data_IF_389387060371
#
_entry.id   IF_389387060371
#
_cell.length_a   1.000
_cell.length_b   1.000
_cell.length_c   1.000
_cell.angle_alpha   90.00
_cell.angle_beta   90.00
_cell.angle_gamma   90.00
#
_symmetry.space_group_name_H-M   'P 1'
#
loop_
_entity.id
_entity.type
_entity.pdbx_description
1 polymer ?
#
# COMPACT_ATOMS: atom_id res chain seq x y z
N UNK A 1 23.48 15.60 0.83
CA UNK A 1 24.67 15.05 0.39
C UNK A 1 24.85 14.49 -0.95
N UNK A 2 25.75 14.81 -1.46
CA UNK A 2 26.60 14.41 -3.12
C UNK A 2 26.90 12.86 -2.92
N UNK A 3 26.18 11.21 -3.20
CA UNK A 3 26.85 10.34 -2.97
C UNK A 3 28.38 9.84 -3.25
N UNK A 4 28.92 9.32 -2.86
CA UNK A 4 30.82 8.85 -2.97
C UNK A 4 30.52 8.28 -4.15
N UNK A 5 29.79 7.91 -4.63
CA UNK A 5 29.88 6.48 -5.80
C UNK A 5 28.80 6.82 -7.01
N UNK A 6 28.71 6.14 -7.96
CA UNK A 6 27.70 6.18 -8.59
C UNK A 6 26.05 4.95 -8.13
N UNK A 7 25.33 5.84 -8.30
CA UNK A 7 24.41 5.22 -7.82
C UNK A 7 23.09 4.43 -8.66
N UNK A 8 22.70 3.26 -8.48
CA UNK A 8 21.73 2.63 -9.28
C UNK A 8 20.19 2.44 -8.76
N UNK A 9 19.74 2.83 -9.70
CA UNK A 9 18.11 2.72 -9.37
C UNK A 9 17.42 1.54 -7.96
N UNK A 10 16.95 1.20 -7.00
CA UNK A 10 16.73 0.57 -6.27
C UNK A 10 15.40 -0.43 -6.88
N UNK A 11 15.40 -1.85 -7.09
CA UNK A 11 14.46 -2.65 -8.14
C UNK A 11 12.92 -2.78 -7.43
N UNK A 12 12.82 -1.74 -6.59
CA UNK A 12 11.92 -1.78 -5.84
C UNK A 12 10.86 -0.23 -6.11
N UNK A 13 11.97 0.79 -6.62
CA UNK A 13 11.90 1.79 -7.30
C UNK A 13 11.73 1.61 -9.10
N UNK A 14 12.57 0.94 -9.36
CA UNK A 14 12.66 1.00 -10.83
C UNK A 14 11.00 0.10 -11.86
N UNK A 15 10.80 -1.18 -10.81
CA UNK A 15 10.13 -1.88 -10.94
C UNK A 15 8.27 -2.10 -9.80
N UNK A 16 7.81 -0.97 -9.45
CA UNK A 16 7.38 -0.58 -8.69
C UNK A 16 5.71 -1.72 -8.44
N UNK A 17 5.87 -2.36 -9.71
CA UNK A 17 4.81 -3.56 -9.43
C UNK A 17 5.16 -4.61 -9.40
N UNK A 18 6.49 -5.07 -9.14
CA UNK A 18 7.12 -6.17 -8.91
C UNK A 18 6.88 -6.33 -7.35
N UNK A 19 6.48 -7.42 -6.76
CA UNK A 19 6.24 -7.95 -5.34
C UNK A 19 7.66 -8.24 -4.26
N UNK A 20 7.91 -8.44 -3.41
CA UNK A 20 8.96 -9.28 -2.76
C UNK A 20 9.59 -10.67 -3.48
N UNK A 21 8.63 -11.03 -3.62
CA UNK A 21 9.01 -12.78 -3.95
C UNK A 21 8.18 -13.10 -5.39
N UNK A 22 7.68 -12.35 -6.33
CA UNK A 22 6.95 -12.30 -7.43
C UNK A 22 8.34 -13.12 -7.85
N UNK A 23 7.75 -14.21 -9.41
CA UNK A 23 8.56 -15.00 -10.12
C UNK A 23 9.02 -13.94 -11.11
N UNK A 24 8.31 -12.69 -11.48
CA UNK A 24 9.34 -11.49 -12.17
C UNK A 24 10.72 -11.22 -12.07
N UNK A 25 11.31 -11.69 -10.64
CA UNK A 25 12.54 -11.58 -10.76
C UNK A 25 13.27 -12.59 -10.84
N UNK A 26 12.61 -13.59 -11.38
CA UNK A 26 13.77 -15.17 -11.28
C UNK A 26 13.45 -15.55 -12.92
N UNK A 27 12.37 -15.22 -13.56
CA UNK A 27 11.92 -16.02 -14.73
C UNK A 27 11.09 -15.00 -15.48
N UNK A 28 11.19 -13.40 -15.05
CA UNK A 28 10.44 -12.37 -15.88
C UNK A 28 11.21 -11.00 -16.15
N UNK A 29 10.91 -9.97 -16.20
CA UNK A 29 11.68 -8.58 -16.81
C UNK A 29 12.19 -8.40 -16.11
N UNK A 30 12.25 -8.57 -14.83
CA UNK A 30 12.78 -8.03 -13.71
C UNK A 30 14.16 -8.68 -13.61
N UNK A 31 14.25 -9.95 -13.81
CA UNK A 31 15.41 -10.95 -13.55
C UNK A 31 16.94 -10.01 -13.72
N UNK A 32 17.01 -9.95 -15.37
CA UNK A 32 18.22 -9.43 -15.34
C UNK A 32 18.56 -8.33 -14.86
N UNK A 33 17.96 -6.83 -14.50
CA UNK A 33 18.17 -6.07 -13.52
C UNK A 33 18.26 -5.91 -12.26
N UNK A 34 17.77 -7.06 -11.36
CA UNK A 34 17.92 -7.68 -10.17
C UNK A 34 19.34 -8.24 -10.21
N UNK A 35 19.64 -9.23 -10.96
CA UNK A 35 20.77 -9.87 -11.23
C UNK A 35 21.95 -8.31 -11.23
N UNK A 36 21.94 -7.85 -12.58
CA UNK A 36 22.98 -6.63 -12.45
C UNK A 36 22.85 -5.65 -11.40
N UNK A 37 21.43 -5.73 -10.60
CA UNK A 37 21.84 -4.67 -9.29
C UNK A 37 22.30 -5.14 -8.54
N UNK A 38 22.47 -6.46 -8.01
CA UNK A 38 23.10 -6.90 -6.75
C UNK A 38 24.33 -7.50 -7.09
N UNK A 39 25.03 -7.58 -8.42
CA UNK A 39 26.06 -7.67 -8.75
C UNK A 39 26.71 -6.30 -8.28
N UNK A 40 26.49 -5.13 -8.71
CA UNK A 40 27.02 -3.74 -8.71
C UNK A 40 26.85 -3.63 -7.03
N UNK A 41 25.67 -3.91 -6.21
CA UNK A 41 25.44 -3.27 -4.76
C UNK A 41 26.73 -4.63 -3.96
N UNK A 42 26.98 -5.25 -4.69
CA UNK A 42 28.21 -6.32 -3.77
C UNK A 42 29.22 -5.88 -3.91
N UNK A 43 29.63 -5.26 -4.97
CA UNK A 43 30.89 -4.66 -5.20
C UNK A 43 31.08 -3.21 -4.62
N UNK A 44 30.51 -2.58 -3.94
CA UNK A 44 30.30 -1.85 -3.20
C UNK A 44 31.12 -2.00 -1.46
N UNK A 45 31.88 -1.26 -1.17
CA UNK A 45 32.00 -1.06 0.27
C UNK A 45 31.16 -1.66 0.95
N UNK A 46 31.65 -1.85 2.33
CA UNK A 46 30.69 -1.55 3.50
C UNK A 46 29.81 -0.19 4.00
N UNK A 47 30.91 0.79 4.17
CA UNK A 47 29.98 2.19 3.89
C UNK A 47 29.84 2.35 3.11
N UNK A 48 29.38 2.26 1.77
CA UNK A 48 28.60 2.73 0.39
C UNK A 48 27.35 2.22 0.41
N UNK A 49 27.19 0.41 1.37
CA UNK A 49 26.21 0.14 1.42
C UNK A 49 25.54 0.45 2.17
N UNK A 50 26.17 0.68 3.31
CA UNK A 50 24.91 1.80 4.88
C UNK A 50 24.79 2.87 4.42
N UNK A 51 25.59 3.52 3.25
CA UNK A 51 25.11 5.14 2.65
C UNK A 51 24.08 4.36 1.74
N UNK A 52 23.58 3.45 1.00
CA UNK A 52 23.11 3.44 -0.03
C UNK A 52 21.50 3.09 0.55
N UNK A 53 21.72 2.58 1.70
CA UNK A 53 21.03 1.84 2.40
C UNK A 53 19.77 2.45 2.90
N UNK A 54 20.62 3.73 3.34
CA UNK A 54 20.16 5.15 4.20
C UNK A 54 19.42 5.82 3.06
N UNK A 55 20.23 6.15 2.15
CA UNK A 55 19.16 6.83 0.88
C UNK A 55 18.11 6.23 0.51
N UNK A 56 18.13 4.70 0.32
CA UNK A 56 17.28 3.88 -0.53
C UNK A 56 16.75 2.76 0.39
N UNK A 57 15.92 3.10 1.06
CA UNK A 57 15.19 2.18 1.78
C UNK A 57 14.53 1.40 1.35
N UNK A 58 13.95 -0.33 1.74
CA UNK A 58 13.17 -0.82 0.75
C UNK A 58 11.68 -0.83 2.04
N UNK A 59 10.90 -0.95 1.04
CA UNK A 59 9.48 -0.82 1.29
C UNK A 59 9.01 -1.99 2.71
N UNK A 60 8.60 -1.39 3.87
CA UNK A 60 8.41 -1.76 5.21
C UNK A 60 7.67 -3.07 5.16
N UNK A 61 6.85 -3.34 4.01
CA UNK A 61 6.00 -4.57 3.63
C UNK A 61 7.41 -5.73 2.98
N UNK A 62 8.48 -5.28 2.23
CA UNK A 62 9.52 -6.31 1.99
C UNK A 62 10.46 -6.64 3.18
N UNK A 63 9.96 -8.07 4.08
CA UNK A 63 10.81 -8.18 5.18
C UNK A 63 11.84 -8.97 5.35
N UNK A 64 11.84 -9.98 4.29
CA UNK A 64 12.68 -11.25 4.10
C UNK A 64 14.29 -10.72 3.38
N UNK A 65 13.92 -9.90 2.28
CA UNK A 65 15.40 -9.68 1.41
C UNK A 65 16.12 -8.92 1.73
N UNK A 66 15.80 -8.97 3.40
CA UNK A 66 17.80 -7.75 4.31
C UNK A 66 18.79 -7.66 3.26
N UNK A 67 19.17 -6.77 3.22
CA UNK A 67 20.44 -6.86 2.21
C UNK A 67 21.47 -7.61 2.46
N UNK A 68 21.14 -8.65 2.84
CA UNK A 68 21.97 -10.04 3.00
C UNK A 68 21.54 -11.08 1.61
N UNK A 69 22.80 -11.32 1.21
CA UNK A 69 22.65 -12.50 -0.03
C UNK A 69 21.74 -13.44 0.31
N UNK A 70 20.34 -13.74 0.13
CA UNK A 70 19.81 -14.61 -0.06
C UNK A 70 19.51 -14.97 1.56
N UNK A 71 17.59 -15.57 1.57
CA UNK A 71 17.12 -15.59 3.07
C UNK A 71 17.13 -17.00 2.98
N UNK A 72 17.71 -17.57 4.10
CA UNK A 72 17.56 -19.59 4.06
C UNK A 72 15.99 -19.57 4.08
N UNK A 73 15.49 -21.30 3.48
CA UNK A 73 14.44 -21.81 3.99
C UNK A 73 14.13 -21.63 5.41
N UNK A 74 15.07 -22.18 5.86
CA UNK A 74 14.77 -21.84 7.28
C UNK A 74 14.12 -20.44 8.13
N UNK A 75 14.87 -19.61 8.04
CA UNK A 75 14.46 -18.02 7.92
C UNK A 75 13.11 -17.92 7.65
N UNK A 76 12.81 -18.48 6.06
CA UNK A 76 11.51 -18.38 5.98
C UNK A 76 10.16 -19.29 6.19
N UNK A 77 10.54 -20.47 7.39
CA UNK A 77 9.91 -21.70 7.54
C UNK A 77 9.84 -21.43 8.69
N UNK A 78 9.95 -20.89 9.74
CA UNK A 78 10.29 -20.58 11.33
C UNK A 78 8.90 -20.53 11.86
N UNK A 79 7.60 -20.01 10.95
CA UNK A 79 6.38 -20.43 11.27
C UNK A 79 5.84 -19.55 12.43
N UNK A 80 6.74 -18.19 12.60
CA UNK A 80 6.34 -16.89 13.64
C UNK A 80 6.19 -15.62 12.62
N UNK A 81 6.13 -16.04 11.80
CA UNK A 81 5.85 -14.80 10.15
C UNK A 81 5.18 -13.92 10.62
N UNK A 82 5.14 -12.91 11.87
CA UNK A 82 4.12 -12.06 12.22
C UNK A 82 4.00 -11.05 11.10
N UNK A 83 4.46 -11.29 9.70
CA UNK A 83 4.10 -9.56 8.90
C UNK A 83 3.67 -10.36 7.68
N UNK A 84 3.07 -11.68 7.71
CA UNK A 84 2.83 -11.95 6.58
C UNK A 84 1.52 -13.26 6.58
N UNK A 85 0.43 -13.03 5.89
CA UNK A 85 -1.08 -13.77 6.15
C UNK A 85 -1.18 -14.75 4.97
N UNK A 86 -1.66 -16.21 4.93
CA UNK A 86 -1.99 -16.95 3.99
C UNK A 86 -0.99 -17.38 3.10
N UNK A 87 -0.37 -18.14 3.55
CA UNK A 87 1.41 -18.74 2.76
C UNK A 87 2.11 -17.94 2.54
N UNK A 88 2.56 -16.84 3.12
CA UNK A 88 2.90 -15.96 2.65
C UNK A 88 2.77 -14.99 1.81
N UNK A 89 1.27 -14.77 1.40
CA UNK A 89 0.58 -14.59 -0.10
C UNK A 89 0.38 -13.07 0.49
N UNK A 90 -0.09 -12.56 1.61
CA UNK A 90 -0.29 -11.04 1.98
C UNK A 90 0.71 -10.36 2.88
N UNK A 91 1.68 -9.66 2.84
CA UNK A 91 2.27 -8.93 3.19
C UNK A 91 1.80 -7.41 4.00
N UNK A 92 2.63 -7.75 5.60
CA UNK A 92 1.52 -6.70 6.79
C UNK A 92 2.63 -5.96 6.33
N UNK A 93 2.67 -4.44 6.85
CA UNK A 93 3.25 -3.58 7.19
C UNK A 93 3.65 -3.34 9.01
N UNK A 94 2.99 -3.90 9.93
CA UNK A 94 3.10 -4.11 11.12
C UNK A 94 3.06 -5.29 11.56
N UNK A 95 3.51 -5.95 12.44
CA UNK A 95 3.43 -7.11 12.98
C UNK A 95 1.91 -6.90 13.38
N UNK A 96 2.00 -8.82 12.76
CA UNK A 96 0.12 -9.01 13.36
C UNK A 96 -0.89 -8.16 12.45
N UNK A 97 -0.50 -7.36 11.45
CA UNK A 97 -1.42 -6.66 10.63
C UNK A 97 -1.95 -5.67 11.52
N UNK A 98 -0.94 -4.83 12.23
CA UNK A 98 -1.74 -3.55 13.37
C UNK A 98 -1.57 -2.49 12.80
N UNK A 99 -2.49 -1.08 13.27
CA UNK A 99 -2.46 -0.20 12.52
C UNK A 99 -1.63 0.55 13.30
N UNK A 100 -0.74 1.55 12.19
CA UNK A 100 -0.06 2.79 12.98
C UNK A 100 -0.97 3.55 13.32
N UNK A 101 -1.94 4.16 12.48
CA UNK A 101 -2.91 4.93 12.99
C UNK A 101 -4.20 4.07 13.66
N UNK A 102 -4.95 5.58 14.26
CA UNK A 102 -6.28 4.95 14.87
C UNK A 102 -6.66 6.47 15.58
N UNK A 103 -8.02 6.37 15.87
CA UNK A 103 -8.80 7.54 16.53
C UNK A 103 -8.24 7.78 17.86
N UNK A 104 -7.97 6.93 18.75
CA UNK A 104 -7.49 6.56 20.23
C UNK A 104 -5.86 7.49 19.63
N UNK A 105 -4.75 7.29 18.67
CA UNK A 105 -4.11 7.77 18.73
C UNK A 105 -3.92 9.47 18.20
N UNK A 106 -5.02 9.57 17.81
CA UNK A 106 -5.30 11.45 17.36
C UNK A 106 -6.05 11.86 18.24
N UNK A 107 -7.61 11.01 19.24
CA UNK A 107 -7.62 11.88 20.21
C UNK A 107 -7.17 12.42 21.51
N UNK A 108 -5.54 11.25 21.62
CA UNK A 108 -4.66 11.99 22.13
C UNK A 108 -3.50 12.74 22.59
N UNK A 109 -4.29 13.49 21.10
CA UNK A 109 -2.90 14.22 20.57
C UNK A 109 -3.06 15.47 21.22
N UNK A 110 -2.19 16.29 21.53
CA UNK A 110 -2.45 17.35 21.97
C UNK A 110 -2.04 18.90 20.92
N UNK A 111 -1.23 17.91 19.32
CA UNK A 111 -2.02 19.23 18.87
C UNK A 111 -2.91 19.19 18.17
N UNK A 112 -3.20 20.14 17.26
CA UNK A 112 -4.31 20.99 16.49
C UNK A 112 -4.36 19.72 15.27
N UNK A 113 -5.35 19.56 14.89
CA UNK A 113 -5.69 18.25 14.11
C UNK A 113 -6.22 19.37 12.21
N UNK A 114 -5.51 18.94 11.65
CA UNK A 114 -6.04 19.69 10.37
C UNK A 114 -6.39 17.94 9.47
N UNK A 115 -7.74 18.59 9.21
CA UNK A 115 -8.41 17.50 8.33
C UNK A 115 -8.46 17.97 6.80
N UNK A 116 -8.41 16.88 5.97
CA UNK A 116 -8.70 16.57 4.07
C UNK A 116 -9.69 16.01 4.22
N UNK A 117 -10.49 16.15 3.65
CA UNK A 117 -11.89 15.47 3.57
C UNK A 117 -12.14 14.73 2.44
N UNK A 118 -12.15 13.66 1.99
CA UNK A 118 -12.44 13.01 0.69
C UNK A 118 -13.73 11.87 0.46
N UNK A 119 -14.20 11.16 -0.57
CA UNK A 119 -15.17 11.19 -0.10
C UNK A 119 -15.42 10.49 -2.24
N UNK A 120 -15.96 11.14 -2.74
CA UNK A 120 -16.38 10.61 -4.26
C UNK A 120 -15.21 10.36 -4.79
N UNK A 121 -15.12 9.52 -6.18
CA UNK A 121 -14.51 9.76 -7.13
C UNK A 121 -14.00 10.86 -7.59
N UNK A 122 -13.39 11.19 -8.70
CA UNK A 122 -13.78 12.26 -9.81
C UNK A 122 -12.55 11.88 -10.90
N UNK A 123 -12.79 11.87 -12.18
CA UNK A 123 -11.71 11.55 -12.97
C UNK A 123 -10.86 11.92 -14.07
N UNK A 124 -11.79 13.36 -13.77
CA UNK A 124 -10.96 14.75 -14.94
C UNK A 124 -10.21 14.62 -14.22
N UNK A 125 -9.84 15.34 -12.38
CA UNK A 125 -9.02 15.94 -12.05
C UNK A 125 -8.09 14.84 -10.94
N UNK A 126 -7.06 15.61 -10.89
CA UNK A 126 -6.04 15.05 -9.50
C UNK A 126 -5.99 15.57 -8.29
N UNK A 127 -7.36 15.61 -7.53
CA UNK A 127 -7.59 15.95 -6.42
C UNK A 127 -7.90 15.23 -5.08
N UNK A 128 -8.24 15.80 -3.85
CA UNK A 128 -8.58 14.60 -2.94
C UNK A 128 -9.56 13.68 -3.11
N UNK A 129 -10.40 13.72 -4.02
CA UNK A 129 -11.39 12.70 -5.07
C UNK A 129 -10.21 10.80 -5.54
N UNK A 130 -9.06 11.54 -5.44
CA UNK A 130 -7.84 10.55 -6.01
C UNK A 130 -7.58 9.68 -4.89
N UNK A 131 -7.47 9.99 -3.38
CA UNK A 131 -8.02 9.22 -2.30
C UNK A 131 -9.13 7.90 -2.38
N UNK A 132 -10.40 8.17 -2.78
CA UNK A 132 -11.04 7.22 -2.92
C UNK A 132 -10.61 5.71 -3.71
N UNK A 133 -10.96 4.56 -3.42
CA UNK A 133 -10.93 3.12 -3.90
C UNK A 133 -11.48 3.16 -5.23
N UNK A 134 -12.22 3.63 -5.56
CA UNK A 134 -13.08 4.28 -6.98
C UNK A 134 -13.10 4.84 -7.89
N UNK A 135 -11.56 5.77 -7.47
CA UNK A 135 -10.94 6.63 -8.37
C UNK A 135 -10.17 5.72 -9.52
N UNK A 136 -10.73 5.78 -10.61
CA UNK A 136 -10.09 5.12 -11.91
C UNK A 136 -8.51 5.53 -12.05
N UNK A 137 -7.45 4.54 -11.31
CA UNK A 137 -6.09 5.05 -11.54
C UNK A 137 -5.43 3.07 -12.03
N UNK A 138 -5.16 3.08 -12.96
CA UNK A 138 -4.31 1.80 -13.58
C UNK A 138 -3.60 1.62 -12.27
N UNK A 139 -3.16 0.29 -12.20
CA UNK A 139 -2.21 -0.10 -11.56
C UNK A 139 -1.63 -1.46 -11.84
N UNK A 140 -0.64 -1.82 -12.06
CA UNK A 140 -0.27 -3.75 -12.23
C UNK A 140 0.61 -3.86 -10.73
N UNK A 141 -0.25 -5.10 -10.64
CA UNK A 141 1.09 -5.63 -9.00
C UNK A 141 1.50 -7.77 -9.99
N UNK A 142 2.82 -7.90 -9.92
CA UNK A 142 2.32 -9.06 -10.85
C UNK A 142 2.64 -9.88 -11.71
N UNK A 143 1.93 -8.67 -12.75
CA UNK A 143 1.57 -9.34 -13.76
C UNK A 143 0.46 -9.19 -14.10
N UNK A 144 -0.77 -9.14 -12.54
CA UNK A 144 -2.09 -8.63 -12.61
C UNK A 144 -2.36 -6.69 -13.01
N UNK A 145 -3.37 -6.79 -13.70
CA UNK A 145 -3.72 -5.19 -13.90
C UNK A 145 -5.04 -5.43 -13.17
N UNK A 146 -5.40 -3.59 -12.96
CA UNK A 146 -6.29 -3.34 -11.74
C UNK A 146 -6.68 -1.97 -12.56
N UNK A 147 -8.02 -1.36 -12.30
CA UNK A 147 -8.30 -0.72 -12.56
C UNK A 147 -8.52 0.74 -11.62
N UNK A 148 -8.83 -0.07 -10.73
CA UNK A 148 -8.46 1.11 -9.30
C UNK A 148 -8.40 -0.08 -8.18
N UNK A 149 -8.25 0.60 -6.96
CA UNK A 149 -7.53 0.13 -5.96
C UNK A 149 -8.76 -0.55 -4.87
N UNK A 150 -10.16 -0.24 -5.55
CA UNK A 150 -11.79 -1.51 -5.01
C UNK A 150 -11.27 -2.36 -5.93
N UNK A 151 -11.09 -2.70 -7.11
CA UNK A 151 -10.65 -4.00 -7.75
C UNK A 151 -9.51 -4.79 -7.16
N UNK A 152 -8.69 -4.26 -6.74
CA UNK A 152 -7.57 -4.96 -6.41
C UNK A 152 -7.82 -5.48 -4.88
N UNK A 153 -8.43 -5.01 -3.90
CA UNK A 153 -8.91 -5.35 -2.54
C UNK A 153 -10.17 -6.25 -3.00
N UNK A 154 -11.21 -6.22 -3.66
CA UNK A 154 -12.00 -7.54 -3.87
C UNK A 154 -11.21 -8.71 -4.53
N UNK A 155 -10.76 -8.41 -5.69
CA UNK A 155 -9.97 -9.81 -6.18
C UNK A 155 -8.90 -10.16 -5.12
N UNK A 156 -8.32 -9.44 -4.25
CA UNK A 156 -7.38 -9.82 -2.89
C UNK A 156 -8.62 -10.73 -1.85
N UNK A 157 -9.47 -10.42 -1.96
CA UNK A 157 -10.35 -10.68 -0.78
C UNK A 157 -11.11 -12.01 -1.62
N UNK A 158 -11.63 -11.92 -2.63
CA UNK A 158 -11.25 -13.22 -3.33
C UNK A 158 -10.48 -14.71 -3.16
N UNK A 159 -9.47 -14.41 -3.36
CA UNK A 159 -8.20 -14.87 -3.82
C UNK A 159 -8.43 -15.29 -1.73
N UNK A 160 -8.03 -14.80 -0.67
CA UNK A 160 -8.00 -14.88 0.34
C UNK A 160 -8.78 -15.81 0.87
N UNK A 161 -10.30 -15.79 0.49
CA UNK A 161 -11.10 -17.15 0.77
C UNK A 161 -11.25 -18.41 -0.63
N UNK A 162 -9.70 -18.61 -1.83
CA UNK A 162 -9.97 -19.35 -2.57
C UNK A 162 -11.17 -18.94 -3.66
N UNK A 163 -12.02 -18.24 -3.91
CA UNK A 163 -13.24 -18.05 -4.82
C UNK A 163 -12.78 -17.09 -6.17
N UNK A 164 -11.83 -18.37 -6.75
CA UNK A 164 -11.54 -18.03 -8.61
C UNK A 164 -12.45 -17.29 -8.83
N UNK A 165 -14.00 -17.96 -9.26
CA UNK A 165 -14.90 -17.39 -9.69
C UNK A 165 -14.95 -16.24 -9.35
N UNK A 166 -15.30 -15.80 -8.60
CA UNK A 166 -15.39 -14.14 -8.26
C UNK A 166 -14.37 -13.59 -8.29
N UNK A 167 -13.43 -14.14 -8.21
CA UNK A 167 -12.17 -13.63 -8.50
C UNK A 167 -12.04 -13.12 -10.03
N UNK A 168 -12.33 -14.05 -10.90
CA UNK A 168 -12.46 -13.79 -12.27
C UNK A 168 -13.10 -12.76 -12.80
N UNK A 169 -14.73 -12.67 -12.31
CA UNK A 169 -15.52 -12.02 -12.34
C UNK A 169 -15.42 -10.20 -11.94
N UNK A 170 -14.59 -10.12 -11.12
CA UNK A 170 -14.11 -9.21 -10.25
C UNK A 170 -12.93 -8.67 -11.59
N UNK A 171 -11.98 -9.53 -11.91
CA UNK A 171 -11.08 -9.20 -12.22
C UNK A 171 -11.57 -8.36 -14.44
N UNK A 172 -12.44 -8.87 -14.59
CA UNK A 172 -13.27 -8.50 -15.59
C UNK A 172 -14.21 -7.58 -15.86
N UNK A 173 -14.43 -7.03 -14.98
CA UNK A 173 -14.96 -5.90 -14.87
C UNK A 173 -13.89 -4.04 -14.86
N UNK A 174 -14.53 -3.64 -15.09
CA UNK A 174 -13.84 -2.02 -14.71
C UNK A 174 -15.14 -1.12 -13.88
N UNK A 175 -16.34 -1.54 -13.34
CA UNK A 175 -17.06 -0.96 -12.72
C UNK A 175 -16.94 -1.47 -11.63
N UNK A 176 -16.41 -0.10 -10.47
CA UNK A 176 -16.12 -0.19 -8.97
C UNK A 176 -17.55 -0.78 -8.29
N UNK A 177 -18.94 -0.32 -8.33
CA UNK A 177 -19.84 -0.54 -8.13
C UNK A 177 -20.49 -2.03 -8.21
N UNK A 178 -19.88 -2.82 -9.29
CA UNK A 178 -19.83 -4.00 -9.41
C UNK A 178 -18.82 -5.20 -8.56
N UNK A 179 -17.77 -4.68 -8.51
CA UNK A 179 -16.69 -4.95 -8.01
C UNK A 179 -17.24 -4.96 -6.55
N UNK A 180 -17.22 -4.25 -6.03
CA UNK A 180 -17.88 -4.07 -4.36
C UNK A 180 -19.01 -4.93 -3.81
N UNK A 181 -20.22 -5.15 -5.57
CA UNK A 181 -21.13 -6.33 -5.31
C UNK A 181 -20.69 -7.70 -5.25
N UNK A 182 -19.59 -7.90 -6.24
CA UNK A 182 -19.27 -9.31 -6.36
C UNK A 182 -18.38 -9.90 -5.00
N UNK A 183 -17.50 -8.56 -3.94
CA UNK A 183 -16.83 -8.95 -2.99
C UNK A 183 -17.58 -8.98 -1.47
N UNK A 184 -19.10 -8.68 -1.66
CA UNK A 184 -19.87 -9.60 -0.91
C UNK A 184 -20.38 -10.73 -1.15
N UNK A 185 -20.17 -11.22 -2.49
CA UNK A 185 -20.59 -12.60 -2.71
C UNK A 185 -19.56 -13.33 -2.92
N UNK A 186 -18.68 -13.03 -2.29
CA UNK A 186 -17.24 -14.13 -2.17
C UNK A 186 -17.78 -15.16 -1.25
N UNK A 187 -17.59 -16.52 -1.52
CA UNK A 187 -17.69 -17.76 -1.09
C UNK A 187 -16.42 -17.82 0.55
N UNK A 188 -16.93 -18.87 1.39
CA UNK A 188 -15.95 -18.91 2.14
C UNK A 188 -16.12 -18.01 3.55
N UNK A 189 -16.58 -16.72 3.53
CA UNK A 189 -16.07 -15.45 3.88
C UNK A 189 -15.75 -15.64 5.60
N UNK A 190 -14.94 -15.33 6.04
CA UNK A 190 -14.59 -15.40 7.47
C UNK A 190 -14.49 -14.41 8.00
N UNK A 191 -15.40 -13.31 8.46
CA UNK A 191 -14.97 -12.15 9.06
C UNK A 191 -13.54 -11.65 9.59
N UNK A 192 -13.16 -12.97 10.62
CA UNK A 192 -12.09 -12.65 11.40
C UNK A 192 -10.52 -12.63 10.70
N UNK A 193 -10.79 -13.76 9.69
CA UNK A 193 -9.45 -13.82 8.60
C UNK A 193 -9.61 -12.80 8.27
N UNK A 194 -10.97 -12.19 7.51
CA UNK A 194 -10.84 -10.45 7.06
C UNK A 194 -10.56 -9.64 7.89
N UNK A 195 -11.07 -9.68 9.00
CA UNK A 195 -10.18 -8.29 9.79
C UNK A 195 -8.83 -8.69 9.81
N UNK A 196 -8.44 -9.66 9.99
CA UNK A 196 -6.71 -9.49 9.90
C UNK A 196 -5.87 -9.05 8.94
N UNK A 197 -6.66 -9.15 7.54
CA UNK A 197 -5.81 -9.03 6.61
C UNK A 197 -6.16 -7.61 5.34
N UNK A 198 -7.66 -7.63 5.94
CA UNK A 198 -7.95 -6.34 5.09
C UNK A 198 -7.33 -4.84 4.83
N UNK A 199 -7.02 -4.60 6.26
CA UNK A 199 -5.80 -3.38 6.39
C UNK A 199 -4.65 -3.61 5.66
N UNK A 200 -4.01 -4.67 5.49
CA UNK A 200 -2.71 -4.73 4.39
C UNK A 200 -3.17 -4.83 3.28
N UNK A 201 -4.10 -5.51 3.28
CA UNK A 201 -4.60 -5.47 1.27
C UNK A 201 -4.96 -3.93 1.34
N UNK A 202 -5.33 -3.35 1.62
CA UNK A 202 -5.76 -1.54 1.14
C UNK A 202 -4.26 -0.92 1.52
N UNK A 203 -3.40 -1.31 2.17
CA UNK A 203 -2.23 -0.75 2.19
C UNK A 203 -1.55 -0.98 1.03
N UNK A 204 -1.13 -1.92 1.04
CA UNK A 204 -0.36 -2.49 -0.20
C UNK A 204 -1.10 -2.19 -1.57
N UNK A 205 -2.37 -2.35 -2.02
CA UNK A 205 -3.45 -1.80 -3.00
C UNK A 205 -2.78 0.11 -3.29
N UNK A 206 -3.41 0.86 -1.95
CA UNK A 206 -3.14 2.03 -1.75
C UNK A 206 -1.28 2.28 -2.76
N UNK A 207 -0.28 1.48 -1.74
CA UNK A 207 0.97 1.58 -2.19
C UNK A 207 1.59 1.54 -3.56
N UNK A 208 0.94 0.27 -4.46
CA UNK A 208 1.08 -0.08 -5.76
C UNK A 208 0.16 1.55 -6.49
N UNK A 209 -0.80 1.74 -6.07
CA UNK A 209 -1.61 2.37 -6.69
C UNK A 209 -0.60 3.99 -6.68
N UNK A 210 -0.28 4.43 -5.91
CA UNK A 210 0.33 5.47 -5.74
C UNK A 210 1.79 5.43 -6.08
N UNK A 211 2.17 4.82 -6.35
CA UNK A 211 4.04 4.31 -6.94
C UNK A 211 3.70 4.23 -8.03
N UNK A 212 2.76 3.86 -8.80
CA UNK A 212 2.67 4.23 -10.37
C UNK A 212 1.43 4.85 -10.54
N UNK A 213 1.50 5.85 -9.92
CA UNK A 213 0.31 7.09 -10.67
C UNK A 213 1.37 8.52 -10.18
N UNK A 214 1.97 9.37 -10.80
CA UNK A 214 2.81 10.07 -10.33
C UNK A 214 1.98 11.43 -9.92
N UNK A 215 1.24 11.81 -10.55
CA UNK A 215 0.65 13.27 -10.29
C UNK A 215 -0.06 12.45 -8.58
N UNK A 216 -0.55 11.69 -8.87
CA UNK A 216 -1.53 10.83 -7.69
C UNK A 216 -0.70 11.06 -6.39
N UNK A 217 0.65 10.47 -6.42
CA UNK A 217 1.73 10.43 -5.67
C UNK A 217 2.17 11.38 -5.26
N UNK A 218 2.63 12.66 -5.99
CA UNK A 218 2.56 14.16 -5.55
C UNK A 218 1.64 14.76 -5.17
N UNK A 219 0.21 14.65 -5.39
CA UNK A 219 -1.13 15.15 -4.60
C UNK A 219 -0.79 14.64 -3.09
N UNK A 220 -1.17 13.18 -3.35
CA UNK A 220 -1.24 12.46 -1.39
C UNK A 220 0.27 13.04 -1.16
N UNK A 221 1.51 13.30 -1.14
CA UNK A 221 2.63 13.56 -0.26
C UNK A 221 2.62 15.10 -0.34
N UNK A 222 1.90 16.07 -0.98
CA UNK A 222 1.54 17.44 -1.12
C UNK A 222 0.52 17.65 0.06
N UNK A 223 -0.01 16.46 0.83
CA UNK A 223 -1.51 16.52 1.70
C UNK A 223 -0.49 17.19 3.08
N UNK A 224 1.13 16.52 3.17
CA UNK A 224 1.93 17.00 4.51
C UNK A 224 1.52 16.23 5.86
N UNK A 225 1.04 17.09 6.58
CA UNK A 225 0.81 16.25 7.52
C UNK A 225 -0.79 16.14 8.13
N UNK A 226 -1.81 16.36 7.44
CA UNK A 226 -3.09 16.41 7.68
C UNK A 226 -3.57 14.96 7.47
N UNK A 227 -5.07 15.23 8.37
CA UNK A 227 -5.15 13.88 8.22
C UNK A 227 -6.19 13.44 7.61
N UNK A 228 -6.28 12.67 6.98
CA UNK A 228 -7.06 12.42 5.69
C UNK A 228 -7.93 11.54 6.04
N UNK A 229 -9.25 11.54 5.49
CA UNK A 229 -10.60 11.81 6.19
C UNK A 229 -11.79 11.18 4.94
N UNK A 230 -11.99 10.18 5.42
CA UNK A 230 -12.77 9.42 4.27
C UNK A 230 -14.43 9.77 5.02
N UNK A 231 -14.88 10.92 4.13
CA UNK A 231 -16.10 11.62 4.58
C UNK A 231 -17.55 10.93 4.19
N UNK A 232 -17.74 9.45 4.10
CA UNK A 232 -18.45 8.90 3.56
C UNK A 232 -19.78 8.69 4.97
N UNK A 233 -20.94 9.01 4.46
CA UNK A 233 -21.93 9.19 5.53
C UNK A 233 -22.31 7.63 5.82
N UNK A 234 -22.04 6.35 4.96
CA UNK A 234 -22.80 5.73 4.97
C UNK A 234 -21.64 4.55 5.45
N UNK A 235 -20.44 4.54 5.23
CA UNK A 235 -18.93 4.08 5.65
C UNK A 235 -18.29 3.69 7.01
N UNK A 236 -18.93 3.11 8.32
CA UNK A 236 -18.30 3.23 9.30
C UNK A 236 -17.14 2.44 9.62
N UNK A 237 -16.42 1.56 8.74
CA UNK A 237 -15.65 1.00 8.71
C UNK A 237 -14.03 1.61 7.95
N UNK A 238 -14.48 2.16 6.52
CA UNK A 238 -13.12 2.87 5.99
C UNK A 238 -13.54 4.01 5.94
N UNK A 239 -14.77 4.90 6.54
CA UNK A 239 -15.12 5.97 6.76
C UNK A 239 -15.25 6.63 7.98
N UNK A 240 -15.85 7.65 7.84
CA UNK A 240 -16.08 8.47 9.64
C UNK A 240 -17.58 8.12 10.10
N UNK A 241 -18.74 7.66 9.12
CA UNK A 241 -19.77 7.96 8.76
C UNK A 241 -20.69 9.15 8.90
N UNK A 242 -20.20 10.24 8.41
CA UNK A 242 -20.60 11.06 8.06
C UNK A 242 -20.15 12.17 7.30
N UNK A 243 -20.92 12.87 6.20
CA UNK A 243 -20.62 13.63 5.56
C UNK A 243 -19.77 14.80 5.21
N UNK A 244 -18.93 15.05 4.40
CA UNK A 244 -18.00 16.57 4.83
C UNK A 244 -18.52 17.72 5.25
N UNK A 245 -19.44 17.89 4.80
CA UNK A 245 -20.42 19.56 5.37
C UNK A 245 -21.58 18.89 6.45
N UNK A 246 -20.96 18.31 7.36
CA UNK A 246 -21.87 17.57 8.72
C UNK A 246 -20.53 18.04 9.67
N UNK A 247 -21.01 19.50 10.57
CA UNK A 247 -20.31 19.91 11.75
C UNK A 247 -19.41 19.02 12.64
N UNK A 248 -19.85 18.01 12.95
CA UNK A 248 -19.67 16.67 13.50
C UNK A 248 -18.63 16.13 12.91
N UNK A 249 -17.91 16.01 11.61
CA UNK A 249 -17.01 15.48 10.98
C UNK A 249 -15.31 16.50 11.25
N UNK A 250 -15.95 17.11 11.27
CA UNK A 250 -14.46 18.59 12.29
C UNK A 250 -14.10 17.75 13.24
N UNK A 251 -15.10 17.13 14.34
CA UNK A 251 -14.51 16.32 15.96
C UNK A 251 -14.39 15.23 15.56
N UNK A 252 -13.40 14.58 16.21
CA UNK A 252 -12.84 12.93 15.56
C UNK A 252 -13.47 12.34 16.81
N UNK A 253 -14.09 12.94 17.58
CA UNK A 253 -14.91 12.73 18.93
C UNK A 253 -16.09 12.21 18.93
N UNK A 254 -16.52 12.67 18.00
CA UNK A 254 -18.21 12.53 17.21
C UNK A 254 -18.49 11.59 16.07
N UNK A 255 -17.06 11.20 15.21
CA UNK A 255 -16.77 10.40 14.90
C UNK A 255 -17.63 8.73 14.87
N UNK A 256 -18.65 8.26 13.95
CA UNK A 256 -19.32 6.77 14.27
C UNK A 256 -18.73 6.19 13.18
N UNK A 257 -17.69 6.26 12.76
CA UNK A 257 -17.00 4.96 11.87
C UNK A 257 -15.20 5.56 12.33
N UNK A 258 -14.63 4.37 11.43
CA UNK A 258 -13.22 3.91 12.03
C UNK A 258 -12.28 4.90 10.82
N UNK A 259 -12.77 5.27 10.08
CA UNK A 259 -11.85 6.04 8.67
C UNK A 259 -10.55 5.13 8.39
N UNK A 260 -10.45 4.23 8.66
CA UNK A 260 -9.50 3.00 8.26
C UNK A 260 -8.79 3.60 6.95
N UNK A 261 -9.74 4.00 6.17
CA UNK A 261 -9.02 4.46 4.51
C UNK A 261 -8.23 5.12 4.61
N UNK A 262 -8.63 6.06 5.01
CA UNK A 262 -8.06 7.83 5.75
C UNK A 262 -6.56 7.64 6.30
N UNK A 263 -6.33 6.93 7.48
CA UNK A 263 -5.65 6.33 8.24
C UNK A 263 -4.28 5.52 7.43
N UNK A 264 -5.00 4.34 6.56
CA UNK A 264 -4.28 3.72 5.32
C UNK A 264 -3.42 4.80 4.84
N UNK A 265 -4.28 5.64 3.90
CA UNK A 265 -3.49 6.43 3.06
C UNK A 265 -2.10 7.48 4.01
N UNK A 266 -2.44 7.80 4.98
CA UNK A 266 -1.51 8.26 5.91
C UNK A 266 0.03 7.36 6.03
N UNK A 267 -0.67 5.98 6.15
CA UNK A 267 0.81 5.09 6.22
C UNK A 267 1.27 5.02 5.07
N UNK A 268 0.58 4.66 4.41
CA UNK A 268 1.35 4.92 2.73
C UNK A 268 1.72 5.87 2.16
N UNK A 269 1.29 7.03 2.29
CA UNK A 269 1.91 8.98 2.51
C UNK A 269 3.52 8.60 3.05
N UNK A 270 3.54 8.49 4.31
CA UNK A 270 4.80 8.26 5.21
C UNK A 270 5.61 7.00 4.59
N UNK A 271 5.28 5.96 3.93
CA UNK A 271 6.33 5.28 3.49
C UNK A 271 6.45 5.75 2.00
N UNK A 272 6.17 6.18 0.99
CA UNK A 272 6.50 6.25 -0.25
C UNK A 272 6.95 7.91 0.04
N UNK A 273 7.15 8.62 1.20
CA UNK A 273 8.06 9.95 1.20
C UNK A 273 9.71 9.59 2.04
N UNK A 274 9.35 8.20 2.97
CA UNK A 274 10.21 7.38 3.16
C UNK A 274 11.63 7.27 1.85
N UNK A 275 10.91 6.17 1.08
CA UNK A 275 11.25 5.04 0.03
C UNK A 275 11.76 6.17 -1.08
N UNK A 276 10.75 7.41 -1.22
CA UNK A 276 10.94 8.08 -2.33
C UNK A 276 12.00 9.39 -2.40
N UNK A 277 12.47 9.59 -0.94
CA UNK A 277 13.25 10.52 -0.34
C UNK A 277 14.19 11.44 -1.36
N UNK A 278 14.47 10.56 -2.19
CA UNK A 278 16.37 10.86 -2.52
C UNK A 278 15.91 10.30 -3.89
N UNK A 279 14.67 10.24 -4.62
CA UNK A 279 14.81 9.84 -6.13
C UNK A 279 15.59 10.86 -6.98
N UNK A 280 15.32 11.72 -6.66
CA UNK A 280 16.01 13.21 -7.72
C UNK A 280 17.53 12.92 -7.47
N UNK A 281 18.27 11.69 -6.60
CA UNK A 281 19.40 11.87 -6.69
C UNK A 281 19.89 10.64 -7.50
N UNK A 282 19.15 9.70 -8.07
CA UNK A 282 19.60 8.71 -9.14
C UNK A 282 19.10 8.94 -10.64
N UNK A 283 19.92 10.56 -10.50
CA UNK A 283 20.42 10.68 -12.46
C UNK A 283 21.60 10.46 -13.20
#
# INVERSE_FOLDING_TARGET
MKPTFELKTPPWIKFPELSEFTIGWRMGYGEAYAYDFWKWYRALTPAQQQEYQELYPRPCFWHLNTWKPRVTIEELSSGKNDYYYGDNRIPFWQAKGTYRYSLTFFLNSAKELNFLFFWKPNAEVVDESCFSQWQPSPFSVDGDKYYCAEQYMMAEKARLFGDEEVEEEIMNTSDPKLMKALGRKVRNFDPQVWDRAKYSIVLNGNYYKFTQNKEMMDFLLSTGDKILVEASPMDTIWGIGLGKDNEKAHNIASWRGKNLLGFALMEVRDEIRKVYQNVDLLK
#
